data_IF_120982627539
#
_entry.id   IF_120982627539
#
_cell.length_a   1.000
_cell.length_b   1.000
_cell.length_c   1.000
_cell.angle_alpha   90.00
_cell.angle_beta   90.00
_cell.angle_gamma   90.00
#
_symmetry.space_group_name_H-M   'P 1'
#
loop_
_entity.id
_entity.type
_entity.pdbx_description
1 polymer ?
#
# COMPACT_ATOMS: atom_id res chain seq x y z
N UNK A 1 14.46 13.30 -0.78
CA UNK A 1 13.88 12.14 -0.45
C UNK A 1 12.61 12.62 0.30
N UNK A 2 11.63 12.19 -0.16
CA UNK A 2 9.92 12.66 0.45
C UNK A 2 9.38 10.96 -0.16
N UNK A 3 8.71 10.24 1.23
CA UNK A 3 7.97 9.33 1.04
C UNK A 3 6.45 9.43 0.78
N UNK A 4 5.95 8.87 -0.14
CA UNK A 4 5.00 8.81 -1.02
C UNK A 4 4.12 7.41 -1.02
N UNK A 5 2.38 7.70 -0.10
CA UNK A 5 1.91 6.50 -0.34
C UNK A 5 1.12 6.38 -1.34
N UNK A 6 0.88 5.57 -2.28
CA UNK A 6 0.21 5.36 -3.72
C UNK A 6 -0.93 4.44 -4.25
N UNK A 7 -1.60 5.14 -3.58
CA UNK A 7 -2.74 3.45 -3.79
C UNK A 7 -3.96 3.80 -4.90
N UNK A 8 -3.98 2.64 -6.10
CA UNK A 8 -4.46 2.56 -7.19
C UNK A 8 -5.74 1.87 -6.45
N UNK A 9 -7.19 1.92 -6.42
CA UNK A 9 -8.39 0.89 -6.47
C UNK A 9 -8.52 0.44 -7.48
N UNK A 10 -9.05 -0.66 -7.91
CA UNK A 10 -9.36 -1.63 -9.23
C UNK A 10 -10.41 -1.24 -9.48
N UNK A 11 -10.89 -0.76 -10.98
CA UNK A 11 -12.06 -0.33 -11.28
C UNK A 11 -13.00 -1.97 -11.77
N UNK A 12 -13.75 -2.00 -12.11
CA UNK A 12 -14.88 -3.18 -12.21
C UNK A 12 -14.19 -3.59 -13.32
N UNK A 13 -13.97 -5.47 -13.73
CA UNK A 13 -12.88 -5.58 -15.01
C UNK A 13 -11.56 -5.30 -14.90
N UNK A 14 -10.62 -4.63 -14.18
CA UNK A 14 -9.83 -4.31 -14.11
C UNK A 14 -8.71 -5.68 -14.21
N UNK A 15 -9.14 -7.01 -13.75
CA UNK A 15 -8.67 -8.16 -13.31
C UNK A 15 -7.45 -8.45 -14.95
N UNK A 16 -8.90 -8.34 -16.06
CA UNK A 16 -8.20 -9.00 -17.82
C UNK A 16 -7.11 -7.97 -17.83
N UNK A 17 -7.47 -6.39 -17.59
CA UNK A 17 -6.49 -5.36 -18.11
C UNK A 17 -4.82 -6.26 -17.58
N UNK A 18 -5.12 -6.03 -15.71
CA UNK A 18 -4.06 -6.59 -15.16
C UNK A 18 -3.03 -7.86 -15.42
N UNK A 19 -4.11 -8.37 -15.66
CA UNK A 19 -3.28 -9.66 -16.47
C UNK A 19 -2.30 -9.54 -17.71
N UNK A 20 -2.97 -8.57 -18.53
CA UNK A 20 -2.42 -8.60 -20.01
C UNK A 20 -1.25 -7.49 -20.19
N UNK A 21 -0.96 -7.03 -18.44
CA UNK A 21 0.04 -5.96 -18.59
C UNK A 21 0.76 -5.96 -17.60
N UNK A 22 0.73 -7.21 -16.29
CA UNK A 22 1.66 -7.39 -15.30
C UNK A 22 3.15 -7.39 -15.42
N UNK A 23 3.24 -8.02 -16.63
CA UNK A 23 4.88 -8.18 -17.16
C UNK A 23 5.50 -6.68 -17.38
N UNK A 24 4.92 -5.89 -18.26
CA UNK A 24 5.18 -4.42 -18.07
C UNK A 24 5.33 -3.43 -17.10
N UNK A 25 4.48 -3.66 -15.84
CA UNK A 25 3.88 -3.15 -14.98
C UNK A 25 4.72 -3.84 -13.91
N UNK A 26 5.32 -4.82 -13.66
CA UNK A 26 6.47 -5.46 -12.81
C UNK A 26 7.62 -4.60 -13.73
N UNK A 27 8.09 -4.94 -14.84
CA UNK A 27 8.96 -4.22 -15.41
C UNK A 27 9.89 -2.50 -15.07
N UNK A 28 8.41 -1.76 -15.07
CA UNK A 28 8.29 -0.61 -14.57
C UNK A 28 8.72 -0.36 -12.92
N UNK A 29 8.31 -1.40 -12.25
CA UNK A 29 8.20 -1.05 -10.77
C UNK A 29 9.66 -1.39 -10.60
N UNK A 30 10.63 -2.42 -11.85
CA UNK A 30 11.84 -3.25 -11.33
C UNK A 30 12.94 -1.53 -11.59
N UNK A 31 12.42 -0.78 -11.82
CA UNK A 31 13.02 0.72 -11.98
C UNK A 31 13.05 1.45 -10.68
N UNK A 32 12.50 1.29 -10.05
CA UNK A 32 12.22 2.09 -8.71
C UNK A 32 12.24 1.33 -7.51
N UNK A 33 13.35 -0.30 -7.45
CA UNK A 33 13.11 -1.10 -6.43
C UNK A 33 14.27 -0.86 -5.39
N UNK A 34 15.14 0.33 -5.79
CA UNK A 34 15.66 0.75 -4.83
C UNK A 34 14.80 2.04 -4.03
N UNK A 35 14.28 2.76 -4.41
CA UNK A 35 13.56 3.36 -4.07
C UNK A 35 12.19 3.26 -3.49
N UNK A 36 11.20 1.77 -3.53
CA UNK A 36 10.22 1.23 -2.94
C UNK A 36 10.60 0.61 -1.78
N UNK A 37 9.32 1.40 -0.42
CA UNK A 37 9.88 0.55 1.11
C UNK A 37 8.77 0.11 1.07
N UNK A 38 7.31 0.09 0.71
CA UNK A 38 6.46 -1.29 0.42
C UNK A 38 5.87 -1.12 -1.20
N UNK A 39 5.18 -2.33 -1.16
CA UNK A 39 4.40 -2.93 -2.38
C UNK A 39 3.08 -4.31 -2.70
N UNK A 40 2.21 -3.74 -2.82
CA UNK A 40 1.68 -5.39 -2.85
C UNK A 40 0.10 -4.78 -3.29
N UNK A 41 -0.33 -6.05 -4.19
CA UNK A 41 -1.86 -5.95 -4.19
C UNK A 41 -2.65 -5.99 -2.61
N UNK A 42 -4.18 -4.98 -2.97
CA UNK A 42 -5.09 -5.53 -2.33
C UNK A 42 -6.01 -6.49 -3.01
N UNK A 43 -6.72 -7.41 -1.93
CA UNK A 43 -7.53 -8.44 -2.71
C UNK A 43 -9.04 -8.15 -2.32
N UNK A 44 -9.70 -9.06 -2.57
CA UNK A 44 -10.83 -9.79 -2.78
C UNK A 44 -10.84 -10.53 -0.67
N UNK A 45 -11.88 -10.81 -0.38
CA UNK A 45 -12.00 -11.83 0.81
C UNK A 45 -11.71 -12.55 0.79
N UNK A 46 -11.60 -13.98 -0.23
CA UNK A 46 -11.49 -15.01 -0.74
C UNK A 46 -9.89 -14.70 -1.14
N UNK A 47 -8.88 -13.65 -0.75
CA UNK A 47 -7.59 -13.62 -1.24
C UNK A 47 -7.63 -14.08 -2.87
N UNK A 48 -8.08 -14.62 -3.98
CA UNK A 48 -8.52 -15.27 -4.97
C UNK A 48 -8.26 -14.02 -6.06
N UNK A 49 -8.59 -12.52 -5.80
CA UNK A 49 -8.61 -11.65 -6.86
C UNK A 49 -7.82 -9.88 -6.22
N UNK A 50 -7.11 -9.35 -7.46
CA UNK A 50 -6.85 -8.33 -6.76
C UNK A 50 -7.71 -6.97 -7.09
N UNK A 51 -7.92 -6.43 -5.79
CA UNK A 51 -9.12 -4.99 -5.97
C UNK A 51 -8.09 -3.76 -5.70
N UNK A 52 -6.70 -3.81 -5.85
CA UNK A 52 -6.11 -2.65 -6.11
C UNK A 52 -4.65 -2.90 -6.11
N UNK A 53 -3.67 -1.52 -5.97
CA UNK A 53 -2.32 -2.13 -6.02
C UNK A 53 -1.83 -1.04 -5.46
N UNK A 54 -1.37 -1.07 -4.22
CA UNK A 54 -0.37 -0.32 -3.63
C UNK A 54 1.26 -0.07 -3.21
N UNK A 55 1.66 1.27 -3.62
CA UNK A 55 3.28 1.09 -3.04
C UNK A 55 3.37 2.42 -2.17
N UNK A 56 4.45 1.99 -1.19
CA UNK A 56 4.74 3.32 -0.47
C UNK A 56 6.40 3.01 -1.40
N UNK A 57 7.01 4.50 -1.54
CA UNK A 57 7.87 4.80 -2.39
C UNK A 57 9.06 6.10 -1.57
N UNK A 58 10.44 5.94 -1.44
CA UNK A 58 10.36 7.51 -1.38
C UNK A 58 11.48 7.90 -2.87
N UNK A 59 10.72 9.09 -3.03
CA UNK A 59 11.39 9.86 -4.58
C UNK A 59 11.90 11.07 -4.37
N UNK A 60 12.76 11.62 -4.84
CA UNK A 60 13.29 12.79 -5.04
C UNK A 60 12.84 13.73 -5.65
N UNK A 61 11.94 13.88 -6.20
CA UNK A 61 10.79 14.99 -6.87
C UNK A 61 9.23 14.72 -7.07
N UNK A 62 9.01 15.98 -7.12
CA UNK A 62 7.32 15.65 -7.52
C UNK A 62 7.03 15.73 -8.92
N UNK A 63 8.33 15.79 -9.79
CA UNK A 63 8.14 14.97 -10.96
C UNK A 63 8.37 13.26 -11.40
N UNK A 64 9.22 13.01 -10.37
CA UNK A 64 9.33 11.47 -9.88
C UNK A 64 8.64 10.77 -9.77
N UNK A 65 7.42 11.28 -8.58
CA UNK A 65 6.29 11.30 -7.99
C UNK A 65 5.16 10.94 -9.39
N UNK A 66 5.16 11.89 -10.20
CA UNK A 66 4.56 12.11 -11.29
C UNK A 66 4.35 10.72 -12.32
N UNK A 67 5.55 10.69 -12.87
CA UNK A 67 5.88 9.57 -13.71
C UNK A 67 5.49 8.51 -13.08
N UNK A 68 6.06 7.86 -11.41
CA UNK A 68 5.90 6.54 -10.90
C UNK A 68 4.21 6.49 -11.02
N UNK A 69 3.35 7.69 -10.73
CA UNK A 69 1.80 7.12 -10.47
C UNK A 69 1.19 6.89 -12.02
N UNK A 70 1.40 8.40 -12.98
CA UNK A 70 0.85 8.31 -14.12
C UNK A 70 1.69 7.24 -15.37
N UNK A 71 2.94 7.27 -15.52
CA UNK A 71 3.42 6.51 -16.53
C UNK A 71 3.36 5.17 -16.16
N UNK A 72 3.03 4.64 -15.38
CA UNK A 72 2.89 2.95 -15.10
C UNK A 72 1.81 2.81 -15.48
N UNK A 73 2.06 1.12 -16.29
CA UNK A 73 0.90 0.23 -16.99
C UNK A 73 -0.34 0.14 -16.59
N UNK A 74 -0.60 -0.01 -15.54
CA UNK A 74 -1.87 -0.47 -15.13
C UNK A 74 -2.43 1.32 -14.63
N UNK A 75 -1.92 2.08 -14.72
CA UNK A 75 -2.99 3.47 -15.12
C UNK A 75 -2.89 3.84 -16.54
N UNK A 76 -1.84 3.61 -17.17
CA UNK A 76 -2.05 4.00 -18.58
C UNK A 76 -3.00 3.04 -19.38
N UNK A 77 -3.23 1.62 -18.79
CA UNK A 77 -4.09 1.12 -18.92
C UNK A 77 -5.75 0.88 -18.70
N UNK A 78 -5.72 1.45 -18.01
CA UNK A 78 -7.16 1.99 -17.24
C UNK A 78 -7.64 0.76 -16.51
N UNK A 79 -6.61 0.38 -15.35
CA UNK A 79 -6.91 -0.45 -14.71
C UNK A 79 -7.70 0.20 -13.34
N UNK A 80 -7.30 1.44 -12.76
CA UNK A 80 -7.74 1.97 -11.56
C UNK A 80 -8.94 2.80 -12.11
N UNK A 81 -9.95 2.59 -11.26
CA UNK A 81 -11.07 3.47 -10.35
C UNK A 81 -10.38 4.64 -10.08
N UNK A 82 -10.10 4.85 -9.18
CA UNK A 82 -9.46 5.77 -8.44
C UNK A 82 -7.83 5.68 -8.29
N UNK A 83 -7.28 6.95 -8.12
CA UNK A 83 -5.67 6.36 -8.01
C UNK A 83 -5.69 7.67 -6.60
N UNK A 84 -5.09 6.83 -5.45
CA UNK A 84 -4.48 8.02 -4.30
C UNK A 84 -3.33 8.19 -3.83
N UNK A 85 -2.84 9.54 -4.07
CA UNK A 85 -1.51 9.94 -3.26
C UNK A 85 -1.33 10.96 -2.07
N UNK A 86 -0.84 10.07 -1.53
CA UNK A 86 -0.11 11.47 -0.34
C UNK A 86 1.09 11.03 0.38
N UNK A 87 1.37 12.50 0.86
CA UNK A 87 2.97 12.08 1.12
C UNK A 87 2.52 11.36 2.46
N UNK A 88 3.82 10.64 2.91
CA UNK A 88 3.66 9.58 4.13
C UNK A 88 4.64 10.27 5.16
N UNK A 89 4.59 9.47 6.66
CA UNK A 89 5.61 10.11 7.53
C UNK A 89 5.75 8.36 7.88
N UNK A 90 7.03 7.78 7.37
CA UNK A 90 7.04 6.85 8.38
C UNK A 90 7.70 6.64 9.42
N UNK A 91 6.72 5.82 10.21
CA UNK A 91 6.73 6.34 11.87
C UNK A 91 7.87 4.86 12.32
N UNK A 92 7.65 3.70 11.39
CA UNK A 92 8.83 2.59 11.98
C UNK A 92 10.09 2.90 11.54
N UNK A 93 10.42 3.90 10.58
CA UNK A 93 11.74 3.97 9.80
C UNK A 93 12.14 2.94 8.66
N UNK A 94 11.56 1.61 8.84
CA UNK A 94 11.88 0.66 7.95
C UNK A 94 10.79 0.40 6.96
N UNK A 95 11.60 -0.46 5.65
CA UNK A 95 10.76 -0.81 4.48
C UNK A 95 9.91 -2.69 4.93
N UNK A 96 9.33 -3.14 4.25
CA UNK A 96 8.33 -4.03 4.27
C UNK A 96 9.55 -5.14 3.97
N UNK A 97 10.17 -5.38 3.63
CA UNK A 97 11.82 -5.87 3.78
C UNK A 97 12.35 -6.87 5.02
N UNK A 98 12.04 -5.49 6.07
CA UNK A 98 12.62 -5.90 7.05
C UNK A 98 11.56 -6.57 7.73
N UNK A 99 10.46 -6.59 7.81
CA UNK A 99 9.44 -7.53 8.59
C UNK A 99 9.85 -8.78 8.65
N UNK A 100 10.09 -9.31 9.79
CA UNK A 100 11.16 -10.85 9.60
C UNK A 100 10.25 -11.13 11.17
N UNK A 101 8.97 -11.05 12.04
CA UNK A 101 8.20 -11.68 12.82
C UNK A 101 6.91 -12.16 12.37
N UNK A 102 7.01 -12.73 11.11
CA UNK A 102 5.97 -13.51 10.41
C UNK A 102 5.34 -14.76 11.31
N UNK A 103 4.19 -14.53 11.69
CA UNK A 103 3.30 -15.94 12.50
C UNK A 103 2.63 -16.67 11.53
N UNK A 104 2.92 -17.94 11.75
CA UNK A 104 2.03 -19.30 10.48
C UNK A 104 0.57 -18.88 10.79
N UNK A 105 -0.33 -19.28 9.92
CA UNK A 105 -1.64 -18.72 10.05
C UNK A 105 -2.14 -17.31 9.96
N UNK A 106 -0.95 -16.37 9.97
CA UNK A 106 -1.68 -14.98 10.12
C UNK A 106 -2.09 -14.69 8.84
N UNK A 107 -2.93 -13.54 8.39
CA UNK A 107 -2.62 -13.21 6.95
C UNK A 107 -2.25 -11.48 7.09
N UNK A 108 -1.93 -11.14 6.02
CA UNK A 108 -1.47 -9.21 5.78
C UNK A 108 -3.00 -8.54 5.54
N UNK A 109 -3.04 -7.32 6.13
CA UNK A 109 -3.75 -6.59 5.57
C UNK A 109 -3.60 -4.84 5.54
N UNK A 110 -3.87 -4.29 4.70
CA UNK A 110 -4.07 -2.67 4.76
C UNK A 110 -4.81 -2.11 5.33
N UNK A 111 -4.72 -1.47 6.46
CA UNK A 111 -5.23 -0.92 7.07
C UNK A 111 -5.47 0.98 6.62
N UNK A 112 -6.80 1.50 6.87
CA UNK A 112 -6.60 3.00 6.14
C UNK A 112 -7.58 3.88 7.26
N UNK A 113 -6.95 5.06 8.09
CA UNK A 113 -7.87 5.32 8.98
C UNK A 113 -7.79 6.99 8.55
N UNK A 114 -9.12 7.87 9.21
CA UNK A 114 -9.35 9.40 9.03
C UNK A 114 -9.30 9.90 10.22
N UNK A 115 -8.80 9.52 11.37
CA UNK A 115 -7.99 10.02 12.68
C UNK A 115 -7.12 10.55 12.62
N UNK A 116 -6.61 11.03 13.81
CA UNK A 116 -5.68 11.90 14.15
C UNK A 116 -4.15 11.02 13.95
N UNK A 117 -3.17 11.65 14.07
CA UNK A 117 -1.79 10.69 14.36
C UNK A 117 -1.91 10.52 16.27
N UNK A 118 -1.59 9.30 16.23
CA UNK A 118 -1.20 8.34 17.37
C UNK A 118 0.27 7.47 17.16
N UNK A 119 0.91 7.43 18.55
CA UNK A 119 1.54 6.30 18.31
C UNK A 119 1.38 5.15 18.19
N UNK A 120 1.83 4.25 17.53
CA UNK A 120 1.60 2.91 17.66
C UNK A 120 2.61 2.03 17.83
N UNK A 121 2.99 0.85 18.20
CA UNK A 121 4.15 -0.18 18.31
C UNK A 121 3.37 -1.40 18.44
N UNK A 122 3.63 -2.64 18.13
CA UNK A 122 3.61 -4.01 17.64
C UNK A 122 4.36 -4.33 16.68
N UNK A 123 4.74 -5.97 17.43
CA UNK A 123 5.55 -6.94 16.36
C UNK A 123 4.79 -7.25 15.12
N UNK A 124 3.67 -6.70 14.97
CA UNK A 124 2.49 -7.06 13.77
C UNK A 124 2.75 -6.08 12.93
N UNK A 125 3.31 -5.28 13.19
CA UNK A 125 2.85 -4.02 12.16
C UNK A 125 4.46 -4.16 11.61
N UNK A 126 3.80 -4.31 9.85
CA UNK A 126 4.90 -4.47 8.66
C UNK A 126 5.34 -2.75 8.33
N UNK A 127 4.02 -1.80 8.62
CA UNK A 127 4.77 -0.62 7.95
C UNK A 127 3.31 0.63 8.75
N UNK A 128 3.53 1.50 9.40
CA UNK A 128 2.85 2.55 9.86
C UNK A 128 3.39 3.74 9.66
N UNK A 129 2.29 4.50 9.50
CA UNK A 129 2.75 6.26 9.52
C UNK A 129 1.43 6.94 9.21
N UNK A 130 1.99 8.23 8.59
CA UNK A 130 0.56 9.39 8.59
C UNK A 130 0.24 9.60 7.34
N UNK A 131 -0.88 9.62 6.41
CA UNK A 131 -0.82 10.38 5.50
C UNK A 131 -1.24 12.00 5.17
N UNK A 132 -0.15 12.42 4.76
CA UNK A 132 -0.81 14.24 4.54
C UNK A 132 -0.89 15.03 3.34
N UNK A 133 -2.07 15.46 3.07
CA UNK A 133 -2.13 16.48 1.99
C UNK A 133 -1.99 17.68 2.39
N UNK A 134 -1.35 18.59 1.39
CA UNK A 134 -0.58 19.92 1.42
C UNK A 134 -0.09 20.13 3.17
N UNK A 135 0.43 19.21 3.49
CA UNK A 135 1.92 19.03 4.61
C UNK A 135 0.88 19.15 5.86
N UNK A 136 -0.24 18.71 5.53
CA UNK A 136 -1.35 18.28 6.80
C UNK A 136 -1.99 17.46 6.90
N UNK A 137 -2.06 16.28 8.30
CA UNK A 137 -2.27 14.98 8.85
C UNK A 137 -3.81 15.09 7.74
N UNK A 138 -4.32 13.95 7.61
CA UNK A 138 -5.58 13.29 6.80
C UNK A 138 -5.72 11.82 7.49
N UNK A 139 -4.42 11.21 7.83
CA UNK A 139 -5.55 9.85 8.49
C UNK A 139 -3.78 9.20 8.71
N UNK A 140 -4.03 7.78 9.13
CA UNK A 140 -3.11 6.83 8.86
C UNK A 140 -3.14 5.45 8.03
N UNK A 141 -1.81 5.16 7.93
CA UNK A 141 -2.04 3.70 6.96
C UNK A 141 -0.74 2.87 7.63
N UNK A 142 -1.50 1.70 7.53
CA UNK A 142 -0.66 0.73 8.26
C UNK A 142 -0.76 -0.68 7.35
N UNK A 143 0.46 -1.35 6.98
CA UNK A 143 0.75 -2.47 6.89
C UNK A 143 0.69 -3.41 8.02
N UNK A 144 -0.07 -3.81 8.01
CA UNK A 144 0.02 -5.41 9.45
C UNK A 144 -0.37 -6.93 9.07
N UNK A 145 -0.12 -7.20 10.21
CA UNK A 145 -0.07 -8.96 10.13
C UNK A 145 -0.93 -9.17 10.70
N UNK A 146 -1.69 -10.14 11.08
CA UNK A 146 -3.42 -10.73 11.90
C UNK A 146 -3.83 -11.86 11.47
N UNK A 147 -4.44 -12.03 12.45
CA UNK A 147 -5.37 -13.60 12.25
C UNK A 147 -6.65 -13.42 11.66
N UNK A 148 -6.80 -11.80 11.50
CA UNK A 148 -8.65 -11.47 10.97
C UNK A 148 -8.49 -9.86 10.44
N UNK A 149 -9.39 -9.57 9.27
CA UNK A 149 -9.44 -8.33 9.25
C UNK A 149 -9.69 -7.48 10.71
N UNK A 150 -10.40 -7.88 11.51
CA UNK A 150 -11.18 -7.69 12.64
C UNK A 150 -9.83 -7.09 13.90
N UNK A 151 -9.04 -8.59 13.59
CA UNK A 151 -7.91 -8.10 14.63
C UNK A 151 -6.70 -6.85 13.98
N UNK A 152 -6.71 -7.33 12.61
CA UNK A 152 -5.51 -6.08 12.33
C UNK A 152 -6.66 -4.38 12.35
N UNK A 153 -8.17 -4.04 12.13
CA UNK A 153 -8.32 -3.27 13.06
C UNK A 153 -8.51 -2.39 14.42
N UNK A 154 -8.86 -3.54 15.26
CA UNK A 154 -8.60 -3.23 16.40
C UNK A 154 -7.23 -2.76 16.62
N UNK A 155 -5.72 -3.77 16.43
CA UNK A 155 -4.79 -3.18 16.34
C UNK A 155 -4.49 -2.00 16.22
N UNK A 156 -4.69 -0.82 15.10
CA UNK A 156 -4.51 0.34 14.68
C UNK A 156 -5.63 1.44 15.75
N UNK A 157 -6.10 0.72 16.65
CA UNK A 157 -6.68 1.64 17.54
C UNK A 157 -7.52 2.53 17.08
N UNK A 158 -8.30 2.81 15.86
CA UNK A 158 -9.29 3.39 15.58
C UNK A 158 -10.76 2.92 15.46
N UNK A 159 -11.21 3.41 15.72
CA UNK A 159 -13.14 3.62 15.74
C UNK A 159 -13.60 3.30 14.37
N UNK A 160 -13.02 3.65 13.28
CA UNK A 160 -13.20 3.51 11.75
C UNK A 160 -12.29 3.30 11.41
N UNK A 161 -12.18 2.02 10.64
CA UNK A 161 -10.77 1.82 9.79
C UNK A 161 -11.38 0.78 8.57
N UNK A 162 -10.86 1.66 7.60
CA UNK A 162 -10.97 0.76 5.91
C UNK A 162 -9.39 -0.23 6.18
N UNK A 163 -10.28 -1.78 6.05
CA UNK A 163 -9.49 -3.00 6.06
C UNK A 163 -9.55 -3.97 4.58
N UNK A 164 -8.15 -4.27 4.30
CA UNK A 164 -8.29 -4.31 3.03
C UNK A 164 -7.39 -5.86 3.21
N UNK A 165 -7.68 -7.06 3.00
CA UNK A 165 -6.99 -8.26 2.49
C UNK A 165 -5.79 -7.45 1.38
N UNK A 166 -4.39 -8.00 2.05
CA UNK A 166 -3.22 -7.25 1.46
C UNK A 166 -2.05 -8.36 1.52
N UNK A 167 -1.10 -8.51 0.40
CA UNK A 167 -0.05 -9.42 0.75
C UNK A 167 1.18 -8.64 0.22
N UNK A 168 2.66 -9.34 0.26
CA UNK A 168 3.92 -8.71 -0.25
C UNK A 168 3.30 -8.80 -1.31
N UNK A 169 3.93 -7.60 -2.72
CA UNK A 169 3.95 -7.34 -4.38
C UNK A 169 5.15 -8.03 -4.27
N UNK A 170 5.58 -8.84 -5.44
CA UNK A 170 6.97 -9.20 -6.48
C UNK A 170 6.07 -9.68 -7.68
N UNK A 171 7.59 -9.75 -8.44
CA UNK A 171 6.81 -10.96 -9.46
C UNK A 171 7.03 -12.37 -8.79
N UNK A 172 6.10 -13.33 -9.28
CA UNK A 172 5.71 -14.47 -8.66
C UNK A 172 5.62 -15.46 -9.66
#
# INVERSE_FOLDING_TARGET
>A
MTQYFVYGRDRAGAGDVKARLTEEHWAFMDRYAAELIARGPTLTEDREASTGSLHVVDLPTEKALHSFVYDEPYYLGGAFETVEVYRFENHLGRTMWEFATAVEGYNRYLVLTKDAARPLTSDHLILYGDLLVDGSHTGRAALVEAPSAEAAAALIQAEHAEVHPWEFGGRR
#
